data_IF_996333362722
#
_entry.id   IF_996333362722
#
_cell.length_a   1.000
_cell.length_b   1.000
_cell.length_c   1.000
_cell.angle_alpha   90.00
_cell.angle_beta   90.00
_cell.angle_gamma   90.00
#
_symmetry.space_group_name_H-M   'P 1'
#
loop_
_entity.id
_entity.type
_entity.pdbx_description
1 polymer ?
#
# COMPACT_ATOMS: atom_id res chain seq x y z
N UNK A 1 20.89 0.33 23.85
CA UNK A 1 21.41 0.20 22.67
C UNK A 1 22.07 -0.89 22.17
N UNK A 2 22.56 -2.11 22.84
CA UNK A 2 22.86 -3.10 22.69
C UNK A 2 22.40 -3.91 21.86
N UNK A 3 20.98 -4.25 22.01
CA UNK A 3 20.24 -4.85 21.36
C UNK A 3 20.62 -4.79 19.75
N UNK A 4 20.47 -3.44 18.97
CA UNK A 4 20.16 -3.62 17.33
C UNK A 4 22.10 -3.80 17.49
N UNK A 5 23.14 -3.36 17.73
CA UNK A 5 24.51 -3.55 18.09
C UNK A 5 24.70 -5.22 18.11
N UNK A 6 23.56 -6.43 18.55
CA UNK A 6 24.18 -7.46 18.88
C UNK A 6 23.36 -8.13 17.51
N UNK A 7 22.33 -7.88 17.16
CA UNK A 7 21.58 -7.96 15.79
C UNK A 7 21.70 -7.97 15.00
N UNK A 8 22.75 -6.88 14.36
CA UNK A 8 22.76 -6.07 13.00
C UNK A 8 22.59 -6.37 12.25
N UNK A 9 22.81 -7.73 12.06
CA UNK A 9 22.21 -8.70 10.78
C UNK A 9 21.09 -8.98 10.37
N UNK A 10 20.27 -9.20 11.87
CA UNK A 10 18.77 -9.72 11.52
C UNK A 10 17.92 -8.44 11.20
N UNK A 11 18.48 -7.15 12.04
CA UNK A 11 17.72 -5.88 11.67
C UNK A 11 17.89 -5.63 10.01
N UNK A 12 19.29 -5.79 9.89
CA UNK A 12 19.39 -5.39 8.19
C UNK A 12 18.40 -6.48 7.15
N UNK A 13 18.61 -7.68 7.33
CA UNK A 13 17.98 -8.76 6.86
C UNK A 13 16.34 -8.53 6.65
N UNK A 14 15.92 -8.09 7.89
CA UNK A 14 14.30 -7.75 7.98
C UNK A 14 13.87 -6.40 7.27
N UNK A 15 14.76 -5.70 7.44
CA UNK A 15 14.48 -4.63 6.78
C UNK A 15 14.82 -4.55 5.61
N UNK A 16 15.64 -5.30 4.38
CA UNK A 16 15.59 -5.47 3.59
C UNK A 16 14.52 -6.46 3.08
N UNK A 17 14.09 -7.11 3.62
CA UNK A 17 12.74 -7.83 3.04
C UNK A 17 11.72 -7.09 3.10
N UNK A 18 11.52 -5.91 4.11
CA UNK A 18 10.41 -5.05 4.04
C UNK A 18 10.58 -4.24 2.84
N UNK A 19 11.74 -3.82 2.42
CA UNK A 19 11.93 -2.98 1.33
C UNK A 19 11.56 -3.77 0.20
N UNK A 20 11.81 -4.91 0.18
CA UNK A 20 11.25 -6.18 -1.12
C UNK A 20 9.59 -5.99 -0.94
N UNK A 21 9.15 -6.28 0.11
CA UNK A 21 8.08 -6.21 -0.10
C UNK A 21 7.35 -5.10 -0.56
N UNK A 22 7.55 -4.08 -0.06
CA UNK A 22 7.30 -2.47 -0.40
C UNK A 22 7.81 -2.24 -1.75
N UNK A 23 8.74 -2.65 -2.06
CA UNK A 23 9.03 -2.13 -3.54
C UNK A 23 7.92 -3.25 -4.41
N UNK A 24 8.13 -4.70 -4.44
CA UNK A 24 7.12 -5.35 -5.25
C UNK A 24 5.10 -5.07 -4.74
N UNK A 25 4.97 -4.24 -3.94
CA UNK A 25 3.68 -3.73 -3.79
C UNK A 25 3.65 -2.68 -4.54
N UNK A 26 4.67 -1.71 -4.70
CA UNK A 26 4.85 -0.14 -5.17
C UNK A 26 4.70 -0.49 -6.91
N UNK A 27 5.47 -1.79 -7.45
CA UNK A 27 5.36 -2.60 -8.64
C UNK A 27 4.10 -2.55 -9.02
N UNK A 28 3.28 -3.31 -8.20
CA UNK A 28 2.18 -3.64 -8.28
C UNK A 28 0.72 -2.24 -8.37
N UNK A 29 0.70 -1.82 -7.44
CA UNK A 29 0.35 -0.58 -7.10
C UNK A 29 0.54 0.69 -8.91
N UNK A 30 1.50 0.65 -9.22
CA UNK A 30 1.99 1.86 -10.66
C UNK A 30 1.24 1.06 -11.57
N UNK A 31 1.25 -0.62 -12.00
CA UNK A 31 0.66 -1.18 -12.72
C UNK A 31 -0.77 -0.54 -12.82
N UNK A 32 -1.59 -0.83 -11.94
CA UNK A 32 -2.84 -0.11 -11.81
C UNK A 32 -3.33 1.21 -12.15
N UNK A 33 -2.28 2.24 -10.91
CA UNK A 33 -2.59 3.25 -11.17
C UNK A 33 -2.00 3.93 -12.59
N UNK A 34 -1.20 3.82 -13.01
CA UNK A 34 -1.03 4.19 -14.67
C UNK A 34 -2.30 4.02 -15.38
N UNK A 35 -2.76 2.89 -16.07
CA UNK A 35 -4.09 3.70 -16.15
C UNK A 35 -5.34 3.88 -15.75
N UNK A 36 -5.35 3.53 -14.87
CA UNK A 36 -6.39 4.72 -13.56
C UNK A 36 -6.17 6.39 -13.90
N UNK A 37 -4.68 6.68 -14.01
CA UNK A 37 -4.72 7.83 -14.09
C UNK A 37 -4.85 8.86 -15.86
N UNK A 38 -4.74 7.59 -16.59
CA UNK A 38 -4.91 7.49 -18.28
C UNK A 38 -6.15 7.80 -18.26
N UNK A 39 -7.31 7.02 -17.90
CA UNK A 39 -8.65 6.78 -17.66
C UNK A 39 -9.10 8.19 -17.11
N UNK A 40 -8.52 8.61 -16.24
CA UNK A 40 -9.33 9.53 -15.31
C UNK A 40 -9.02 10.92 -16.46
N UNK A 41 -7.91 11.30 -17.19
CA UNK A 41 -7.44 12.23 -17.97
C UNK A 41 -8.97 12.49 -18.53
N UNK A 42 -8.71 14.23 -18.42
CA UNK A 42 -10.35 14.56 -19.82
C UNK A 42 -11.47 14.74 -18.97
N UNK A 43 -11.87 13.85 -18.02
CA UNK A 43 -13.23 14.28 -17.28
C UNK A 43 -13.09 14.37 -15.87
N UNK A 44 -13.37 15.53 -15.51
CA UNK A 44 -13.39 16.62 -14.48
C UNK A 44 -14.33 15.53 -13.01
N UNK A 45 -15.75 14.99 -13.55
CA UNK A 45 -16.63 14.13 -13.13
C UNK A 45 -15.65 13.20 -12.23
N UNK A 46 -15.00 12.24 -13.17
CA UNK A 46 -14.35 11.18 -12.73
C UNK A 46 -13.18 11.66 -12.12
N UNK A 47 -12.68 12.43 -12.06
CA UNK A 47 -11.70 13.31 -11.01
C UNK A 47 -12.06 13.29 -9.87
N UNK A 48 -13.02 14.11 -9.74
CA UNK A 48 -13.97 14.40 -8.05
C UNK A 48 -14.53 13.08 -7.40
N UNK A 49 -15.26 12.32 -8.39
CA UNK A 49 -15.65 10.88 -7.79
C UNK A 49 -14.19 10.26 -7.04
N UNK A 50 -12.80 9.69 -8.11
CA UNK A 50 -11.94 9.28 -7.27
C UNK A 50 -11.61 9.64 -6.24
N UNK A 51 -10.97 11.03 -6.50
CA UNK A 51 -10.50 11.74 -5.33
C UNK A 51 -11.09 11.61 -3.92
N UNK A 52 -13.01 11.58 -3.92
CA UNK A 52 -14.08 11.52 -3.20
C UNK A 52 -13.68 10.26 -2.33
N UNK A 53 -13.42 9.13 -3.28
CA UNK A 53 -13.70 7.89 -2.70
C UNK A 53 -12.29 7.60 -1.70
N UNK A 54 -10.87 8.13 -2.20
CA UNK A 54 -9.53 8.20 -1.89
C UNK A 54 -9.40 8.68 -0.96
N UNK A 55 -10.19 9.53 -0.73
CA UNK A 55 -10.18 10.78 0.84
C UNK A 55 -10.96 9.63 1.75
N UNK A 56 -11.86 9.23 1.60
CA UNK A 56 -12.25 8.47 2.32
C UNK A 56 -11.37 7.09 2.86
N UNK A 57 -11.29 6.82 1.74
CA UNK A 57 -10.00 5.47 1.97
C UNK A 57 -9.04 5.68 2.89
N UNK A 58 -7.88 6.69 2.64
CA UNK A 58 -7.20 7.69 3.62
C UNK A 58 -7.16 7.93 4.67
N UNK A 59 -8.88 8.18 5.51
CA UNK A 59 -9.61 8.04 7.06
C UNK A 59 -9.39 7.03 7.64
N UNK A 60 -9.26 5.92 6.68
CA UNK A 60 -9.21 4.45 7.50
C UNK A 60 -7.80 4.07 7.89
N UNK A 61 -7.28 3.87 9.19
CA UNK A 61 -6.52 3.60 9.79
C UNK A 61 -5.87 2.09 8.74
N UNK A 62 -4.51 2.16 8.72
CA UNK A 62 -3.78 0.96 8.42
C UNK A 62 -4.29 -0.64 9.08
N UNK A 63 -4.25 -0.29 10.54
CA UNK A 63 -4.59 -1.27 11.37
C UNK A 63 -6.39 -1.60 11.24
N UNK A 64 -7.32 -1.04 10.88
CA UNK A 64 -8.70 -1.09 10.48
C UNK A 64 -8.64 -1.80 9.40
N UNK A 65 -7.43 -1.52 8.11
CA UNK A 65 -7.67 -2.08 7.17
C UNK A 65 -7.22 -3.72 7.40
N UNK A 66 -5.93 -3.90 8.03
CA UNK A 66 -6.12 -5.65 8.18
C UNK A 66 -6.47 -6.32 8.99
N UNK A 67 -7.41 -5.67 10.03
CA UNK A 67 -8.57 -6.06 10.63
C UNK A 67 -9.59 -6.41 9.51
N UNK A 68 -10.23 -6.17 8.26
CA UNK A 68 -10.81 -6.35 7.35
C UNK A 68 -10.69 -7.21 6.47
N UNK A 69 -9.10 -7.09 6.20
CA UNK A 69 -8.31 -7.86 5.11
C UNK A 69 -8.05 -9.69 5.40
N UNK A 70 -7.82 -9.41 6.89
CA UNK A 70 -7.20 -10.87 7.52
C UNK A 70 -8.63 -12.29 7.28
N UNK A 71 -9.77 -11.58 7.94
CA UNK A 71 -10.70 -12.69 7.46
C UNK A 71 -10.68 -13.16 6.16
N UNK A 72 -10.72 -12.38 5.24
CA UNK A 72 -10.81 -12.46 3.68
C UNK A 72 -9.66 -13.25 3.10
N UNK A 73 -8.38 -13.11 3.34
CA UNK A 73 -7.41 -13.19 2.97
C UNK A 73 -6.27 -14.23 3.49
N UNK A 74 -6.42 -14.19 4.93
CA UNK A 74 -5.99 -14.87 5.75
C UNK A 74 -4.69 -13.72 6.06
N UNK A 75 -4.04 -14.62 7.30
CA UNK A 75 -2.70 -14.15 7.21
C UNK A 75 -1.16 -14.41 6.60
N UNK A 76 -0.64 -13.24 6.61
CA UNK A 76 0.81 -13.23 6.55
C UNK A 76 1.21 -12.78 5.10
N UNK A 77 1.94 -12.70 3.77
CA UNK A 77 2.35 -11.61 2.72
C UNK A 77 1.42 -10.77 1.89
N UNK A 78 0.17 -11.58 1.91
CA UNK A 78 -1.22 -11.42 1.08
C UNK A 78 -1.67 -10.22 1.32
N UNK A 79 -2.54 -10.05 3.17
CA UNK A 79 -2.78 -8.80 3.19
C UNK A 79 -2.09 -7.69 3.23
N UNK A 80 -0.72 -7.85 3.58
CA UNK A 80 0.25 -6.97 3.59
C UNK A 80 0.58 -6.31 1.73
N UNK A 81 0.43 -7.21 1.29
CA UNK A 81 0.88 -6.34 0.07
C UNK A 81 -0.13 -5.73 -0.22
N UNK A 82 -1.59 -6.66 -0.37
CA UNK A 82 -2.64 -5.50 -0.82
C UNK A 82 -3.18 -4.46 0.10
N UNK A 83 -2.91 -4.20 1.38
CA UNK A 83 -2.44 -3.18 2.04
C UNK A 83 -1.65 -1.86 1.68
N UNK A 84 -0.55 -2.41 1.24
CA UNK A 84 0.17 -1.55 0.90
C UNK A 84 0.04 -1.05 -1.01
N UNK A 85 -0.23 -2.10 -1.73
CA UNK A 85 -0.91 -1.74 -2.95
C UNK A 85 -1.87 -0.95 -2.71
N UNK A 86 -2.83 -0.44 -1.80
CA UNK A 86 -4.32 0.06 -2.05
C UNK A 86 -3.76 1.46 -1.12
N UNK A 87 -2.96 1.51 -0.27
CA UNK A 87 -2.20 2.70 0.29
C UNK A 87 -1.55 3.57 -0.73
N UNK A 88 -0.53 3.00 -1.50
CA UNK A 88 0.52 3.66 -2.42
C UNK A 88 -0.77 3.76 -3.74
N UNK A 89 -1.83 3.17 -3.60
CA UNK A 89 -2.95 3.77 -5.01
C UNK A 89 -3.69 5.22 -3.97
N UNK A 90 -3.94 4.97 -3.17
CA UNK A 90 -4.43 6.68 -2.73
C UNK A 90 -3.44 7.56 -2.96
N UNK A 91 -1.99 7.16 -3.09
CA UNK A 91 -0.80 8.21 -2.73
C UNK A 91 -0.63 8.85 -4.37
N UNK A 92 -0.77 7.90 -5.33
CA UNK A 92 -1.08 7.90 -6.60
C UNK A 92 -2.05 8.30 -7.65
N UNK A 93 -2.85 8.34 -7.12
CA UNK A 93 -3.88 8.88 -7.56
C UNK A 93 -3.85 10.55 -7.35
N UNK A 94 -4.25 10.77 -6.31
CA UNK A 94 -4.18 11.98 -5.44
C UNK A 94 -3.35 13.02 -5.91
#
# INVERSE_FOLDING_TARGET
>A
MSFILDNKLDVFRLTLEHVLLCAIALGIAMIIAVPLGVWMHGRQKRIGAVTAITGVLYTIPSLALFAILVPIVGLGVVPTVAGLVLYAQLMLVR
#
